data_IF_627558196284
#
_entry.id   IF_627558196284
#
_cell.length_a   1.000
_cell.length_b   1.000
_cell.length_c   1.000
_cell.angle_alpha   90.00
_cell.angle_beta   90.00
_cell.angle_gamma   90.00
#
_symmetry.space_group_name_H-M   'P 1'
#
loop_
_entity.id
_entity.type
_entity.pdbx_description
1 polymer ?
#
# COMPACT_ATOMS: atom_id res chain seq x y z
N UNK A 1 14.92 34.96 47.52
CA UNK A 1 14.76 34.00 47.89
C UNK A 1 15.10 33.33 46.68
N UNK A 2 16.07 32.94 46.03
CA UNK A 2 16.73 31.82 46.32
C UNK A 2 16.02 30.93 45.42
N UNK A 3 15.94 30.31 44.30
CA UNK A 3 16.66 29.07 43.79
C UNK A 3 16.21 27.98 44.34
N UNK A 4 15.80 27.29 43.20
CA UNK A 4 16.81 25.81 42.69
C UNK A 4 15.76 24.97 42.11
N UNK A 5 16.18 24.32 40.88
CA UNK A 5 16.41 22.99 40.29
C UNK A 5 15.39 22.02 40.73
N UNK A 6 14.49 21.19 39.32
CA UNK A 6 13.75 20.03 39.65
C UNK A 6 14.20 19.92 37.92
N UNK A 7 15.23 19.51 37.56
CA UNK A 7 15.40 18.79 36.53
C UNK A 7 16.43 17.32 36.64
N UNK A 8 15.55 16.81 36.66
CA UNK A 8 16.03 15.14 36.93
C UNK A 8 15.11 13.99 36.55
N UNK A 9 15.68 13.07 35.33
CA UNK A 9 15.52 11.64 34.92
C UNK A 9 14.36 11.04 34.39
N UNK A 10 14.14 10.82 33.38
CA UNK A 10 13.81 9.92 32.98
C UNK A 10 14.08 9.72 31.55
N UNK A 11 15.61 8.66 31.81
CA UNK A 11 16.90 7.88 30.94
C UNK A 11 16.80 6.93 31.90
N UNK A 12 16.52 5.23 30.92
CA UNK A 12 16.39 4.34 30.98
C UNK A 12 15.00 3.41 31.30
N UNK A 13 14.51 3.00 30.47
CA UNK A 13 13.94 1.55 30.66
C UNK A 13 14.11 0.68 29.41
N UNK A 14 14.39 0.77 28.35
CA UNK A 14 14.25 -0.03 27.39
C UNK A 14 15.55 -1.20 27.62
N UNK A 15 14.94 -2.15 28.04
CA UNK A 15 16.19 -3.01 28.43
C UNK A 15 15.13 -4.49 27.22
N UNK A 16 15.42 -5.45 26.49
CA UNK A 16 15.29 -5.86 25.95
C UNK A 16 14.13 -6.83 25.77
N UNK A 17 13.13 -7.25 25.08
CA UNK A 17 12.89 -8.14 24.55
C UNK A 17 13.62 -9.24 23.31
N UNK A 18 14.32 -9.83 23.73
CA UNK A 18 15.69 -10.72 23.33
C UNK A 18 14.93 -12.30 23.83
N UNK A 19 14.00 -12.59 22.72
CA UNK A 19 13.87 -14.07 22.31
C UNK A 19 14.41 -15.33 22.26
N UNK A 20 15.02 -16.02 23.00
CA UNK A 20 15.98 -17.24 23.08
C UNK A 20 15.16 -18.37 23.05
N UNK A 21 15.40 -19.37 22.03
CA UNK A 21 15.15 -20.48 22.34
C UNK A 21 15.82 -21.38 20.93
N UNK A 22 16.54 -22.29 20.93
CA UNK A 22 17.10 -23.32 22.10
C UNK A 22 17.08 -24.69 21.20
N UNK A 23 17.90 -24.70 20.66
CA UNK A 23 18.36 -26.26 19.66
C UNK A 23 19.31 -27.08 20.34
N UNK A 24 19.31 -27.99 21.17
CA UNK A 24 20.10 -29.14 21.39
C UNK A 24 19.49 -30.84 21.72
N UNK A 25 20.28 -31.49 21.24
CA UNK A 25 20.36 -32.58 21.56
C UNK A 25 19.11 -34.14 21.17
N UNK A 26 19.25 -34.67 20.06
CA UNK A 26 19.86 -36.51 20.28
C UNK A 26 19.08 -37.13 20.61
N UNK A 27 18.68 -38.08 19.21
CA UNK A 27 18.02 -39.29 19.20
C UNK A 27 17.98 -40.17 20.30
N UNK A 28 16.41 -40.84 20.16
CA UNK A 28 16.06 -41.87 20.95
C UNK A 28 15.23 -42.47 19.79
N UNK A 29 15.26 -44.11 19.19
CA UNK A 29 14.83 -44.26 18.31
C UNK A 29 13.35 -45.54 19.29
N UNK A 30 12.14 -44.46 18.83
CA UNK A 30 11.25 -45.95 19.21
C UNK A 30 10.07 -46.10 18.05
N UNK A 31 9.96 -47.74 17.87
CA UNK A 31 9.54 -48.37 16.45
C UNK A 31 7.82 -48.53 17.34
N UNK A 32 7.15 -47.88 16.07
CA UNK A 32 5.44 -48.53 16.90
C UNK A 32 4.59 -48.17 15.22
N UNK A 33 3.46 -49.22 15.14
CA UNK A 33 3.88 -50.28 13.68
C UNK A 33 2.97 -49.96 12.61
N UNK A 34 3.66 -50.93 11.57
CA UNK A 34 3.44 -51.08 10.28
C UNK A 34 2.00 -50.40 9.87
N UNK A 35 2.06 -49.38 9.06
CA UNK A 35 0.37 -48.73 8.28
C UNK A 35 0.66 -49.43 6.78
N UNK A 36 -0.74 -50.12 6.74
CA UNK A 36 -0.88 -50.88 5.23
C UNK A 36 -0.69 -49.83 4.17
N UNK A 37 -0.62 -50.09 3.09
CA UNK A 37 -0.37 -49.19 2.02
C UNK A 37 -1.69 -48.54 1.40
N UNK A 38 -2.34 -47.87 1.86
CA UNK A 38 -3.72 -47.24 1.02
C UNK A 38 -2.85 -46.86 -0.09
N UNK A 39 -3.85 -46.84 -1.28
CA UNK A 39 -3.82 -46.52 -2.55
C UNK A 39 -3.99 -45.32 -2.81
N UNK A 40 -2.94 -44.48 -3.37
CA UNK A 40 -3.00 -43.39 -3.87
C UNK A 40 -3.90 -43.67 -5.19
N UNK A 41 -4.52 -42.54 -5.07
CA UNK A 41 -5.62 -42.25 -5.86
C UNK A 41 -4.69 -42.04 -7.64
N UNK A 42 -5.29 -43.32 -8.17
CA UNK A 42 -5.04 -43.22 -9.84
C UNK A 42 -4.95 -41.62 -10.50
N UNK A 43 -4.16 -41.09 -10.81
CA UNK A 43 -4.13 -39.86 -11.46
C UNK A 43 -4.83 -40.24 -12.89
N UNK A 44 -5.97 -39.19 -13.09
CA UNK A 44 -6.85 -39.76 -14.66
C UNK A 44 -5.93 -39.79 -15.95
N UNK A 45 -5.89 -41.28 -16.22
CA UNK A 45 -5.70 -41.45 -17.70
C UNK A 45 -6.45 -40.89 -18.83
N UNK A 46 -5.34 -39.89 -19.15
CA UNK A 46 -6.08 -39.26 -20.54
C UNK A 46 -6.21 -40.19 -21.30
N UNK A 47 -7.58 -40.10 -22.21
CA UNK A 47 -7.64 -41.08 -23.22
C UNK A 47 -7.21 -40.22 -24.45
N UNK A 48 -6.18 -40.63 -25.19
CA UNK A 48 -6.22 -40.33 -25.89
C UNK A 48 -6.82 -40.90 -27.58
N UNK A 49 -8.52 -39.96 -27.58
CA UNK A 49 -9.11 -40.22 -28.81
C UNK A 49 -9.61 -39.13 -29.28
N UNK A 50 -9.55 -38.04 -29.28
CA UNK A 50 -10.40 -37.06 -30.20
C UNK A 50 -9.19 -37.08 -31.39
N UNK A 51 -9.56 -37.96 -32.38
CA UNK A 51 -9.61 -37.55 -33.59
C UNK A 51 -9.94 -36.51 -34.67
N UNK A 52 -9.26 -35.32 -34.77
CA UNK A 52 -10.04 -34.23 -35.67
C UNK A 52 -10.09 -33.00 -35.14
N UNK A 53 -9.06 -33.06 -34.20
CA UNK A 53 -8.93 -31.37 -33.64
C UNK A 53 -7.72 -30.86 -34.36
N UNK A 54 -7.73 -29.73 -35.06
CA UNK A 54 -6.85 -29.19 -35.65
C UNK A 54 -5.25 -28.69 -34.33
N UNK A 55 -4.31 -28.70 -34.55
CA UNK A 55 -3.08 -28.38 -33.62
C UNK A 55 -3.58 -27.44 -32.79
N UNK A 56 -3.61 -27.41 -31.74
CA UNK A 56 -4.17 -26.13 -30.75
C UNK A 56 -2.47 -25.78 -30.51
N UNK A 57 -1.82 -24.60 -31.10
CA UNK A 57 -0.44 -24.23 -30.80
C UNK A 57 -0.19 -23.60 -30.02
N UNK A 58 0.14 -23.87 -28.51
CA UNK A 58 0.24 -23.35 -27.52
C UNK A 58 1.31 -22.23 -27.94
N UNK A 59 1.53 -21.03 -27.91
CA UNK A 59 2.47 -19.87 -27.81
C UNK A 59 3.36 -19.98 -26.45
N UNK A 60 4.42 -20.08 -26.68
CA UNK A 60 5.52 -19.77 -25.34
C UNK A 60 5.81 -18.77 -24.93
N UNK A 61 6.18 -18.57 -23.89
CA UNK A 61 7.22 -17.30 -23.10
C UNK A 61 7.87 -16.52 -23.99
N UNK A 62 9.01 -17.89 -24.46
CA UNK A 62 10.01 -17.26 -25.59
C UNK A 62 9.55 -17.11 -26.70
N UNK A 63 8.64 -16.45 -27.05
CA UNK A 63 7.55 -15.97 -28.33
C UNK A 63 7.33 -14.88 -28.74
N UNK A 64 7.39 -13.75 -27.24
CA UNK A 64 6.92 -12.51 -26.72
C UNK A 64 8.37 -11.63 -27.38
N UNK A 65 7.69 -10.90 -28.52
CA UNK A 65 8.71 -10.03 -29.26
C UNK A 65 7.96 -8.50 -29.05
N UNK A 66 8.46 -8.26 -28.07
CA UNK A 66 8.59 -6.61 -27.50
C UNK A 66 9.40 -5.82 -28.93
N UNK A 67 8.77 -4.86 -29.43
CA UNK A 67 9.50 -3.76 -30.49
C UNK A 67 10.32 -2.91 -29.84
N UNK A 68 11.49 -2.95 -30.67
CA UNK A 68 12.50 -1.58 -30.36
C UNK A 68 11.91 -0.43 -29.47
N UNK A 69 10.75 0.23 -30.28
CA UNK A 69 10.08 1.66 -30.03
C UNK A 69 9.22 1.33 -29.16
N UNK A 70 8.79 0.26 -28.31
CA UNK A 70 7.64 -0.20 -27.09
C UNK A 70 7.57 0.43 -26.28
N UNK A 71 6.60 1.60 -25.68
CA UNK A 71 6.94 2.46 -24.10
C UNK A 71 6.45 1.18 -23.09
N UNK A 72 6.84 0.76 -22.34
CA UNK A 72 6.34 0.09 -21.02
C UNK A 72 6.22 0.80 -20.24
N UNK A 73 6.14 2.13 -20.30
CA UNK A 73 6.00 3.26 -18.99
C UNK A 73 4.40 3.32 -19.15
N UNK A 74 3.80 2.94 -17.64
CA UNK A 74 2.31 2.50 -17.30
C UNK A 74 2.02 3.61 -16.50
N UNK A 75 2.92 4.82 -16.15
CA UNK A 75 2.99 5.62 -15.97
C UNK A 75 3.14 7.06 -16.01
N UNK A 76 2.05 7.99 -15.45
CA UNK A 76 2.97 9.54 -15.89
C UNK A 76 2.69 10.59 -14.64
N UNK A 77 3.46 11.25 -14.76
CA UNK A 77 3.29 12.78 -13.97
C UNK A 77 2.46 13.62 -13.62
N UNK A 78 1.32 13.79 -12.36
CA UNK A 78 0.57 14.22 -12.16
C UNK A 78 0.67 15.20 -11.30
N UNK A 79 0.57 16.41 -11.41
CA UNK A 79 0.72 17.77 -10.42
C UNK A 79 -0.17 17.74 -9.50
N UNK A 80 0.07 18.07 -8.58
CA UNK A 80 -1.51 17.92 -7.69
C UNK A 80 -0.93 19.44 -6.82
N UNK A 81 -1.46 20.49 -6.85
CA UNK A 81 -1.30 21.82 -6.45
C UNK A 81 -2.94 22.36 -5.47
N UNK A 82 -2.55 22.40 -4.32
CA UNK A 82 -3.52 22.83 -3.39
C UNK A 82 -2.81 24.52 -3.16
N UNK A 83 -3.88 25.72 -2.98
CA UNK A 83 -4.62 26.77 -2.73
C UNK A 83 -5.38 27.12 -1.88
N UNK A 84 -5.13 26.88 -0.23
CA UNK A 84 -6.26 27.04 0.76
C UNK A 84 -6.27 28.55 0.91
N UNK A 85 -7.19 29.00 1.48
CA UNK A 85 -7.28 30.39 1.81
C UNK A 85 -7.40 30.45 4.01
N UNK A 86 -6.04 30.25 3.71
CA UNK A 86 -5.85 29.92 5.62
C UNK A 86 -3.96 29.97 5.40
N UNK A 87 -3.57 30.71 6.59
CA UNK A 87 -2.12 31.13 6.74
C UNK A 87 -1.95 29.98 8.07
N UNK A 88 -2.41 29.18 8.29
CA UNK A 88 -2.51 27.59 9.55
C UNK A 88 -1.43 26.81 8.98
N UNK A 89 -0.22 26.28 9.29
CA UNK A 89 0.48 25.15 8.72
C UNK A 89 -1.15 23.71 9.38
N UNK A 90 -0.70 22.71 7.93
CA UNK A 90 -1.95 22.02 7.99
C UNK A 90 -0.63 20.46 7.45
N UNK A 91 -1.35 19.73 8.03
CA UNK A 91 -0.52 18.62 8.19
C UNK A 91 -1.35 17.44 7.03
N UNK A 92 -0.71 17.68 6.07
CA UNK A 92 -1.49 16.92 4.02
C UNK A 92 -1.23 15.46 4.39
N UNK A 93 -2.49 14.45 3.81
CA UNK A 93 -1.96 13.17 2.97
C UNK A 93 -3.02 13.33 2.09
N UNK A 94 -2.70 12.34 1.17
CA UNK A 94 -2.95 11.90 0.01
C UNK A 94 -3.31 10.64 -0.02
N UNK A 95 -4.37 10.18 -0.55
CA UNK A 95 -4.95 8.57 -0.47
C UNK A 95 -5.32 8.56 -1.95
N UNK A 96 -4.93 7.23 -2.28
CA UNK A 96 -5.46 6.75 -3.82
C UNK A 96 -6.60 5.83 -3.79
N UNK A 97 -6.92 5.70 -2.17
CA UNK A 97 -8.26 4.29 -2.27
C UNK A 97 -8.96 4.89 -1.37
N UNK A 98 -10.31 4.62 -0.50
CA UNK A 98 -10.71 5.47 0.17
C UNK A 98 -12.42 4.64 0.50
N UNK A 99 -12.70 4.28 1.45
CA UNK A 99 -14.39 4.06 1.75
C UNK A 99 -15.75 5.28 1.72
N UNK A 100 -16.48 5.12 0.74
CA UNK A 100 -17.76 6.04 1.35
C UNK A 100 -18.73 5.38 1.80
N UNK A 101 -19.17 5.87 2.92
CA UNK A 101 -20.37 5.64 4.10
C UNK A 101 -21.82 6.01 3.47
N UNK A 102 -22.83 5.33 3.96
CA UNK A 102 -23.99 5.22 3.56
C UNK A 102 -24.34 7.04 3.42
N UNK A 103 -23.78 7.60 4.53
CA UNK A 103 -23.86 9.32 5.09
C UNK A 103 -23.12 9.95 4.13
N UNK A 104 -21.92 9.52 3.22
CA UNK A 104 -20.97 10.33 2.70
C UNK A 104 -20.30 10.67 3.22
N UNK A 105 -19.72 9.83 4.40
CA UNK A 105 -18.12 10.19 4.98
C UNK A 105 -17.20 9.25 4.52
N UNK A 106 -16.39 9.91 4.38
CA UNK A 106 -15.06 9.49 3.39
C UNK A 106 -13.98 8.70 4.65
N UNK A 107 -13.58 7.60 4.68
CA UNK A 107 -12.49 7.12 5.60
C UNK A 107 -11.35 6.86 4.63
N UNK A 108 -10.20 7.40 4.85
CA UNK A 108 -9.08 7.11 3.72
C UNK A 108 -8.61 5.25 4.13
N UNK A 109 -8.06 4.51 3.17
CA UNK A 109 -7.52 3.45 2.95
C UNK A 109 -6.17 3.92 3.68
N UNK A 110 -5.50 3.83 4.49
CA UNK A 110 -4.41 3.81 5.18
C UNK A 110 -3.08 3.45 4.57
N UNK A 111 -3.04 2.11 4.02
CA UNK A 111 -2.17 1.72 2.82
C UNK A 111 -1.84 2.41 1.14
N UNK A 112 -3.23 3.45 1.09
CA UNK A 112 -3.64 3.65 -0.27
C UNK A 112 -2.43 5.25 -0.05
N UNK A 113 -2.00 5.91 1.21
CA UNK A 113 -1.49 7.23 1.16
C UNK A 113 -0.33 7.03 0.00
N UNK A 114 -0.26 7.87 -0.79
CA UNK A 114 1.05 8.63 -1.73
C UNK A 114 1.57 9.87 -1.30
N UNK A 115 0.86 10.21 -0.64
CA UNK A 115 1.83 11.74 0.38
C UNK A 115 1.62 11.79 1.50
N UNK A 116 2.71 12.23 2.16
CA UNK A 116 2.39 12.81 3.47
C UNK A 116 3.42 14.03 3.79
N UNK A 117 2.91 15.31 4.29
CA UNK A 117 3.58 16.40 3.88
C UNK A 117 3.08 17.55 4.80
N UNK A 118 3.43 18.66 4.60
CA UNK A 118 2.97 19.60 5.39
C UNK A 118 2.40 21.05 4.21
N UNK A 119 1.11 21.74 5.24
CA UNK A 119 0.96 22.88 3.60
C UNK A 119 1.11 23.63 4.76
N UNK A 120 1.32 24.92 3.81
CA UNK A 120 2.19 26.29 4.56
C UNK A 120 1.69 27.31 3.51
N UNK A 121 1.04 28.05 4.53
CA UNK A 121 0.41 29.79 4.04
C UNK A 121 -0.63 29.02 2.96
N UNK A 122 -1.64 28.02 2.87
CA UNK A 122 -2.63 27.20 2.44
C UNK A 122 -1.98 26.73 0.88
N UNK A 123 -0.58 26.67 0.98
CA UNK A 123 0.09 26.42 -0.56
C UNK A 123 0.94 24.49 -0.30
N UNK A 124 0.35 24.29 -1.18
CA UNK A 124 1.11 22.68 -1.37
C UNK A 124 1.10 22.32 -3.23
N UNK A 125 2.57 22.40 -3.10
CA UNK A 125 2.68 21.55 -4.71
C UNK A 125 3.65 20.36 -4.87
N UNK A 126 3.12 19.44 -5.61
CA UNK A 126 3.99 17.80 -5.32
C UNK A 126 3.45 17.47 -6.93
N UNK A 127 4.06 16.09 -7.18
CA UNK A 127 3.83 15.38 -8.37
C UNK A 127 3.92 14.44 -7.89
N UNK A 128 2.98 13.25 -8.36
CA UNK A 128 2.90 11.96 -7.88
C UNK A 128 3.28 11.18 -9.26
N UNK A 129 3.71 9.82 -9.39
CA UNK A 129 3.71 8.90 -10.51
C UNK A 129 2.51 7.88 -10.28
N UNK A 130 1.59 8.58 -11.36
CA UNK A 130 0.26 7.85 -11.27
C UNK A 130 -0.29 7.17 -12.77
N UNK A 131 -0.91 6.06 -12.46
CA UNK A 131 -1.10 4.90 -13.08
C UNK A 131 -2.48 4.64 -13.31
N UNK A 132 -3.55 4.63 -14.92
CA UNK A 132 -4.15 4.34 -15.57
C UNK A 132 -5.13 3.65 -14.47
N UNK A 133 -4.67 3.20 -13.32
CA UNK A 133 -5.88 2.45 -12.30
C UNK A 133 -5.91 3.58 -11.03
N UNK A 134 -5.62 4.41 -10.84
CA UNK A 134 -5.65 5.53 -9.63
C UNK A 134 -6.99 6.04 -10.83
N UNK A 135 -7.95 6.36 -10.33
CA UNK A 135 -9.55 7.03 -10.52
C UNK A 135 -9.75 8.51 -10.15
N UNK A 136 -9.49 8.36 -8.77
CA UNK A 136 -9.88 9.44 -7.66
C UNK A 136 -8.75 9.55 -6.72
N UNK A 137 -8.41 11.20 -5.94
CA UNK A 137 -7.91 10.90 -5.02
C UNK A 137 -8.75 11.43 -3.64
N UNK A 138 -8.39 10.93 -2.66
CA UNK A 138 -9.11 11.40 -1.34
C UNK A 138 -7.70 12.68 -0.78
N UNK A 139 -8.30 13.40 -0.61
CA UNK A 139 -6.94 14.89 -0.43
C UNK A 139 -7.39 15.15 1.57
N UNK A 140 -6.54 14.93 2.26
CA UNK A 140 -6.90 15.83 3.48
C UNK A 140 -5.96 16.41 4.12
N UNK A 141 -6.33 17.77 4.67
CA UNK A 141 -5.26 18.54 5.20
C UNK A 141 -5.99 18.30 6.77
N UNK A 142 -5.31 18.49 7.83
CA UNK A 142 -5.52 18.53 8.83
C UNK A 142 -4.70 19.82 9.67
N UNK A 143 -5.49 20.46 10.74
CA UNK A 143 -4.74 21.42 11.31
C UNK A 143 -4.44 21.25 12.34
N UNK A 144 -3.25 22.02 12.52
CA UNK A 144 -2.12 21.61 14.04
C UNK A 144 -3.43 21.40 15.62
N UNK A 145 -4.63 22.47 15.45
CA UNK A 145 -5.97 22.54 16.24
C UNK A 145 -7.10 21.29 16.15
N UNK A 146 -6.67 20.10 17.12
CA UNK A 146 -7.27 19.01 16.50
C UNK A 146 -9.01 19.35 16.98
N UNK A 147 -9.50 20.59 17.48
CA UNK A 147 -10.74 20.69 17.44
C UNK A 147 -11.21 21.24 15.96
N UNK A 148 -10.75 21.93 15.49
CA UNK A 148 -11.23 21.70 13.91
C UNK A 148 -11.34 21.07 13.08
N UNK A 149 -12.55 20.87 12.11
CA UNK A 149 -12.82 19.76 10.81
C UNK A 149 -11.67 20.14 10.18
N UNK A 150 -11.07 18.83 9.67
CA UNK A 150 -9.89 19.07 8.55
C UNK A 150 -10.84 19.60 7.59
N UNK A 151 -9.60 20.22 6.19
CA UNK A 151 -9.95 20.16 4.80
C UNK A 151 -10.34 18.63 4.30
N UNK A 152 -11.41 18.42 3.78
CA UNK A 152 -11.25 16.94 3.08
C UNK A 152 -12.07 17.09 1.66
N UNK A 153 -11.48 16.09 0.61
CA UNK A 153 -12.04 16.54 -0.78
C UNK A 153 -11.44 14.92 -1.39
N UNK A 154 -12.61 15.24 -2.88
CA UNK A 154 -12.14 14.06 -3.48
C UNK A 154 -11.82 14.61 -4.73
N UNK A 155 -11.05 14.16 -5.70
CA UNK A 155 -10.91 14.81 -6.97
C UNK A 155 -10.20 13.74 -8.12
N UNK A 156 -10.81 13.41 -8.85
CA UNK A 156 -10.30 12.93 -10.29
C UNK A 156 -9.33 12.79 -10.66
N UNK A 157 -8.32 11.34 -10.76
CA UNK A 157 -6.88 11.58 -11.21
C UNK A 157 -7.01 11.77 -12.60
N UNK A 158 -6.12 13.09 -13.28
CA UNK A 158 -6.01 13.35 -14.61
C UNK A 158 -4.54 13.52 -14.48
N UNK A 159 -4.71 13.10 -16.29
CA UNK A 159 -2.96 13.74 -16.95
C UNK A 159 -2.22 14.80 -16.49
N UNK A 160 -3.39 16.05 -16.28
CA UNK A 160 -2.93 17.27 -16.78
C UNK A 160 -3.37 17.74 -15.05
N UNK A 161 -2.88 16.68 -13.99
CA UNK A 161 -2.77 16.87 -12.53
C UNK A 161 -4.36 17.52 -12.00
N UNK A 162 -4.48 17.81 -10.80
CA UNK A 162 -5.76 18.42 -10.05
C UNK A 162 -5.14 20.03 -9.43
N UNK A 163 -6.02 20.73 -9.47
CA UNK A 163 -5.79 22.43 -8.50
C UNK A 163 -7.06 22.70 -7.57
N UNK A 164 -6.54 22.46 -6.43
CA UNK A 164 -7.88 22.70 -5.25
C UNK A 164 -7.75 23.68 -4.58
N UNK A 165 -8.44 24.80 -5.25
CA UNK A 165 -8.62 26.62 -4.40
C UNK A 165 -9.91 26.41 -3.90
N UNK A 166 -9.91 27.18 -2.56
CA UNK A 166 -11.34 27.37 -1.57
C UNK A 166 -11.34 28.77 -1.51
#
# INVERSE_FOLDING_TARGET
MKNLYVTLFTAALLFGCGGGGGDDGGSTSAASPEASPEASPAAPEVSDSVSGAAPVTVSKFEDLVIPDNYDLITTYDMPIKIDLNTSEPMSLSVYCDYNVADDGTLTPIASSRIISGQIENGDFNGVIAATSSVKSLLIEAWYQDTTKAPFQTVVNADVNGVTISN
#
